data_IF_060032058915
#
_entry.id   IF_060032058915
#
_cell.length_a   1.000
_cell.length_b   1.000
_cell.length_c   1.000
_cell.angle_alpha   90.00
_cell.angle_beta   90.00
_cell.angle_gamma   90.00
#
_symmetry.space_group_name_H-M   'P 1'
#
loop_
_entity.id
_entity.type
_entity.pdbx_description
1 polymer ?
#
# COMPACT_ATOMS: atom_id res chain seq x y z
N UNK A 1 10.99 -6.80 1.12
CA UNK A 1 9.93 -6.34 0.35
C UNK A 1 10.14 -5.34 -1.06
N UNK A 2 10.97 -4.29 -0.73
CA UNK A 2 11.43 -3.73 -1.36
C UNK A 2 12.46 -4.28 -2.31
N UNK A 3 12.95 -5.59 -1.93
CA UNK A 3 13.54 -6.43 -2.52
C UNK A 3 12.67 -7.63 -3.62
N UNK A 4 11.68 -7.87 -2.65
CA UNK A 4 10.57 -8.61 -3.40
C UNK A 4 10.35 -7.87 -4.82
N UNK A 5 9.96 -6.55 -4.68
CA UNK A 5 9.73 -5.84 -5.77
C UNK A 5 10.60 -5.66 -6.99
N UNK A 6 11.95 -5.78 -6.35
CA UNK A 6 13.22 -5.38 -7.18
C UNK A 6 13.81 -6.91 -7.62
N UNK A 7 13.46 -8.04 -7.05
CA UNK A 7 13.33 -9.06 -7.28
C UNK A 7 12.71 -9.32 -8.79
N UNK A 8 11.32 -9.02 -8.54
CA UNK A 8 10.57 -9.07 -9.61
C UNK A 8 10.56 -8.16 -10.94
N UNK A 9 11.60 -6.96 -10.86
CA UNK A 9 11.60 -6.44 -11.72
C UNK A 9 13.20 -6.72 -12.52
N UNK A 10 13.77 -7.65 -11.69
CA UNK A 10 14.67 -8.34 -12.40
C UNK A 10 16.52 -7.66 -12.43
N UNK A 11 16.47 -6.45 -11.24
CA UNK A 11 17.25 -5.02 -11.14
C UNK A 11 17.46 -4.85 -10.14
N UNK A 12 18.82 -4.94 -9.95
CA UNK A 12 19.69 -3.58 -8.64
C UNK A 12 18.68 -2.36 -8.30
N UNK A 13 18.37 -1.88 -6.95
CA UNK A 13 18.02 -0.89 -6.98
C UNK A 13 18.65 0.19 -7.30
N UNK A 14 18.08 0.68 -8.92
CA UNK A 14 18.31 1.87 -9.27
C UNK A 14 17.81 2.92 -8.97
N UNK A 15 18.64 4.16 -8.88
CA UNK A 15 18.71 5.55 -8.29
C UNK A 15 17.70 5.92 -9.26
N UNK A 16 16.30 6.59 -8.10
CA UNK A 16 15.33 6.84 -8.30
C UNK A 16 15.44 7.52 -9.52
N UNK A 17 16.12 8.51 -9.89
CA UNK A 17 16.78 9.40 -11.39
C UNK A 17 16.95 8.28 -12.25
N UNK A 18 17.93 7.37 -11.95
CA UNK A 18 18.06 5.84 -13.08
C UNK A 18 16.27 5.75 -14.20
N UNK A 19 15.86 5.11 -12.30
CA UNK A 19 14.09 4.65 -12.97
C UNK A 19 13.47 4.98 -13.67
N UNK A 20 12.94 6.96 -13.24
CA UNK A 20 13.07 7.82 -14.44
C UNK A 20 13.00 7.98 -15.59
N UNK A 21 14.33 7.88 -15.63
CA UNK A 21 15.43 8.11 -17.25
C UNK A 21 14.97 7.18 -17.90
N UNK A 22 14.86 5.66 -17.15
CA UNK A 22 15.00 4.51 -17.92
C UNK A 22 13.40 3.94 -18.30
N UNK A 23 12.61 4.57 -17.26
CA UNK A 23 11.05 4.53 -18.46
C UNK A 23 10.68 5.59 -19.39
N UNK A 24 11.58 6.90 -19.62
CA UNK A 24 11.53 7.44 -20.27
C UNK A 24 12.38 7.25 -21.41
N UNK A 25 12.70 6.21 -21.42
CA UNK A 25 13.86 5.82 -22.47
C UNK A 25 12.63 4.81 -23.68
N UNK A 26 11.97 4.02 -22.57
CA UNK A 26 10.98 2.63 -23.29
C UNK A 26 10.33 3.40 -23.74
N UNK A 27 10.05 2.89 -25.67
CA UNK A 27 9.59 2.93 -26.74
C UNK A 27 8.24 2.94 -26.02
N UNK A 28 7.12 3.90 -25.88
CA UNK A 28 5.64 4.31 -25.17
C UNK A 28 4.78 3.45 -26.38
N UNK A 29 4.31 2.24 -25.58
CA UNK A 29 3.11 1.70 -26.41
C UNK A 29 2.59 2.32 -27.25
N UNK A 30 1.66 2.33 -28.39
CA UNK A 30 0.55 2.91 -28.75
C UNK A 30 -0.52 2.42 -28.42
N UNK A 31 -1.45 2.91 -28.17
CA UNK A 31 -3.15 2.19 -27.90
C UNK A 31 -3.52 1.59 -29.51
N UNK A 32 -3.70 0.51 -28.63
CA UNK A 32 -3.94 -0.58 -29.76
C UNK A 32 -5.90 -1.13 -29.34
N UNK A 33 -6.59 -0.40 -28.61
CA UNK A 33 -8.03 -0.88 -28.64
C UNK A 33 -8.55 0.52 -28.40
N UNK A 34 -9.98 0.27 -28.71
CA UNK A 34 -10.83 1.59 -28.99
C UNK A 34 -11.38 1.63 -27.49
N UNK A 35 -11.79 0.52 -26.53
CA UNK A 35 -12.40 1.04 -25.36
C UNK A 35 -12.08 0.31 -24.30
N UNK A 36 -11.93 0.50 -22.77
CA UNK A 36 -11.77 -0.19 -21.85
C UNK A 36 -13.01 -0.76 -20.73
N UNK A 37 -13.27 -1.26 -20.44
CA UNK A 37 -14.08 -1.67 -19.35
C UNK A 37 -13.88 -2.66 -18.44
N UNK A 38 -14.90 -3.14 -17.63
CA UNK A 38 -15.25 -3.95 -16.80
C UNK A 38 -16.28 -5.36 -17.25
N UNK A 39 -15.75 -6.44 -17.02
CA UNK A 39 -16.72 -7.29 -17.24
C UNK A 39 -16.98 -8.52 -16.13
N UNK A 40 -17.39 -8.80 -15.60
CA UNK A 40 -17.87 -10.35 -14.65
C UNK A 40 -16.65 -11.41 -14.94
N UNK A 41 -16.28 -11.57 -13.58
CA UNK A 41 -15.37 -13.28 -13.95
C UNK A 41 -16.39 -14.35 -12.91
N UNK A 42 -15.65 -15.25 -12.44
CA UNK A 42 -15.94 -16.34 -12.26
C UNK A 42 -16.30 -15.99 -10.79
N UNK A 43 -16.55 -16.60 -9.66
CA UNK A 43 -16.93 -16.47 -8.48
C UNK A 43 -17.53 -15.20 -7.97
N UNK A 44 -17.49 -13.89 -8.80
CA UNK A 44 -18.24 -13.60 -8.30
C UNK A 44 -16.92 -11.88 -8.54
N UNK A 45 -16.09 -12.26 -9.03
CA UNK A 45 -14.97 -11.45 -9.40
C UNK A 45 -15.19 -10.86 -10.88
N UNK A 46 -14.03 -9.81 -11.02
CA UNK A 46 -13.92 -8.74 -11.83
C UNK A 46 -13.42 -8.93 -12.91
N UNK A 47 -13.06 -8.39 -13.92
CA UNK A 47 -11.74 -8.54 -14.83
C UNK A 47 -11.75 -6.95 -15.60
N UNK A 48 -10.64 -6.30 -16.09
CA UNK A 48 -10.73 -5.37 -17.01
C UNK A 48 -10.35 -5.80 -18.32
N UNK A 49 -10.99 -4.98 -19.36
CA UNK A 49 -11.29 -5.72 -20.94
C UNK A 49 -10.89 -4.61 -21.58
N UNK A 50 -10.29 -4.66 -22.80
CA UNK A 50 -9.97 -3.89 -23.57
C UNK A 50 -10.51 -4.88 -24.83
N UNK A 51 -11.37 -3.74 -25.44
CA UNK A 51 -12.15 -4.27 -26.69
C UNK A 51 -12.82 -5.86 -26.62
N UNK A 52 -13.66 -5.93 -25.59
CA UNK A 52 -13.80 -7.23 -25.10
C UNK A 52 -12.86 -8.29 -24.48
N UNK A 53 -11.55 -8.03 -24.53
CA UNK A 53 -10.74 -9.24 -24.06
C UNK A 53 -9.60 -8.78 -22.54
N UNK A 54 -9.93 -9.47 -21.79
CA UNK A 54 -9.28 -9.56 -20.83
C UNK A 54 -8.32 -9.05 -20.35
N UNK A 55 -7.65 -7.85 -19.69
CA UNK A 55 -5.95 -7.68 -19.54
C UNK A 55 -5.06 -8.65 -18.54
N UNK A 56 -3.72 -8.81 -19.03
CA UNK A 56 -2.86 -9.36 -18.91
C UNK A 56 -2.16 -8.65 -17.72
N UNK A 57 -1.09 -9.40 -17.02
CA UNK A 57 0.03 -9.06 -16.49
C UNK A 57 0.79 -9.04 -17.46
N UNK A 58 2.15 -8.58 -16.96
CA UNK A 58 3.64 -8.41 -17.79
C UNK A 58 4.03 -10.09 -17.98
N UNK A 59 3.79 -10.89 -17.45
CA UNK A 59 3.56 -12.41 -17.11
C UNK A 59 2.78 -12.86 -18.15
N UNK A 60 1.81 -12.41 -18.26
CA UNK A 60 0.74 -13.07 -19.32
C UNK A 60 -0.15 -13.70 -18.26
N UNK A 61 -0.84 -13.39 -16.71
CA UNK A 61 -1.66 -13.73 -16.22
C UNK A 61 -2.66 -12.86 -16.46
N UNK A 62 -4.32 -13.77 -16.26
CA UNK A 62 -5.31 -12.79 -16.41
C UNK A 62 -5.43 -12.10 -15.02
N UNK A 63 -5.90 -10.53 -15.30
CA UNK A 63 -6.04 -10.21 -14.11
C UNK A 63 -7.38 -9.93 -13.33
N UNK A 64 -7.50 -10.61 -12.60
CA UNK A 64 -9.10 -10.57 -11.84
C UNK A 64 -9.02 -9.91 -10.42
N UNK A 65 -10.17 -8.92 -10.29
CA UNK A 65 -9.99 -8.58 -8.49
C UNK A 65 -11.37 -8.99 -8.48
N UNK A 66 -11.34 -9.05 -7.48
CA UNK A 66 -12.06 -9.10 -6.62
C UNK A 66 -13.49 -8.38 -5.54
N UNK A 67 -12.53 -7.11 -6.54
CA UNK A 67 -13.57 -5.43 -5.62
C UNK A 67 -13.30 -4.80 -6.93
N UNK A 68 -15.25 -4.75 -6.93
CA UNK A 68 -15.55 -3.85 -8.22
C UNK A 68 -15.13 -2.29 -8.91
N UNK A 69 -14.59 -1.21 -7.42
CA UNK A 69 -14.19 -0.48 -7.22
C UNK A 69 -12.37 -0.38 -7.67
N UNK A 70 -12.22 -1.37 -7.30
CA UNK A 70 -10.24 -1.41 -7.93
C UNK A 70 -10.66 -1.80 -9.45
N UNK A 71 -11.47 -2.76 -10.11
CA UNK A 71 -11.58 -2.71 -11.20
C UNK A 71 -11.84 -1.34 -11.89
N UNK A 72 -12.63 -1.12 -11.79
CA UNK A 72 -13.06 0.10 -12.18
C UNK A 72 -12.28 1.70 -12.34
N UNK A 73 -11.59 1.60 -11.06
CA UNK A 73 -9.99 2.73 -11.41
C UNK A 73 -9.43 1.95 -11.98
N UNK A 74 -9.16 0.67 -12.06
CA UNK A 74 -7.78 0.19 -13.59
C UNK A 74 -8.52 0.87 -14.89
N UNK A 75 -9.93 0.39 -15.11
CA UNK A 75 -9.94 0.79 -16.31
C UNK A 75 -10.77 2.00 -16.89
N UNK A 76 -10.57 2.31 -15.87
CA UNK A 76 -10.86 4.48 -15.93
C UNK A 76 -8.91 4.31 -16.27
N UNK A 77 -7.94 4.02 -15.48
CA UNK A 77 -6.82 4.14 -16.37
C UNK A 77 -6.28 3.90 -17.57
N UNK A 78 -6.96 2.70 -18.18
CA UNK A 78 -6.84 2.01 -19.26
C UNK A 78 -7.54 3.15 -20.16
N UNK A 79 -8.80 3.78 -19.96
CA UNK A 79 -9.41 4.48 -20.96
C UNK A 79 -9.25 5.64 -20.90
N UNK A 80 -8.57 5.97 -20.04
CA UNK A 80 -7.52 7.37 -19.98
C UNK A 80 -6.83 7.61 -20.84
N UNK A 81 -6.04 6.52 -21.10
CA UNK A 81 -5.47 6.32 -22.35
C UNK A 81 -5.38 7.23 -23.50
N UNK A 82 -4.52 7.79 -24.31
CA UNK A 82 -4.67 8.48 -25.46
C UNK A 82 -3.59 7.61 -26.81
N UNK A 83 -2.70 8.71 -27.43
CA UNK A 83 -2.28 7.66 -28.34
C UNK A 83 -1.19 6.90 -27.88
N UNK A 84 -0.69 7.12 -26.72
CA UNK A 84 0.42 6.22 -26.46
C UNK A 84 -0.36 5.69 -24.76
N UNK A 85 0.25 4.46 -24.75
CA UNK A 85 -0.20 4.37 -22.80
C UNK A 85 1.05 4.53 -22.23
N UNK A 86 0.98 4.73 -20.75
CA UNK A 86 1.81 5.62 -20.07
C UNK A 86 1.72 4.75 -18.76
N UNK A 87 2.53 3.72 -18.29
CA UNK A 87 2.20 3.46 -17.00
C UNK A 87 2.53 4.21 -16.38
N UNK A 88 3.35 5.34 -16.69
CA UNK A 88 3.78 6.63 -15.23
C UNK A 88 1.95 6.93 -14.45
N UNK A 89 0.79 7.19 -15.46
CA UNK A 89 -0.12 7.49 -14.90
C UNK A 89 -1.21 6.55 -14.97
N UNK A 90 -0.33 5.17 -14.80
CA UNK A 90 -1.46 3.70 -14.29
C UNK A 90 -1.05 3.11 -12.94
N UNK A 91 -0.73 3.96 -11.80
CA UNK A 91 -0.98 3.50 -10.55
C UNK A 91 -2.04 2.08 -10.03
N UNK A 92 -3.28 2.27 -10.80
CA UNK A 92 -3.83 1.38 -10.11
C UNK A 92 -3.91 -0.15 -10.79
N UNK A 93 -3.31 -0.30 -12.20
CA UNK A 93 -2.90 -1.21 -12.76
C UNK A 93 -1.37 -1.32 -12.47
N UNK A 94 -0.58 -1.11 -12.02
CA UNK A 94 0.26 -1.60 -12.03
C UNK A 94 0.01 -2.07 -10.17
N UNK A 95 -0.37 -1.72 -9.45
CA UNK A 95 -0.98 -2.02 -8.24
C UNK A 95 -1.72 -3.27 -8.30
N UNK A 96 -2.72 -3.79 -9.12
CA UNK A 96 -3.28 -4.58 -9.72
C UNK A 96 -2.19 -5.94 -10.44
N UNK A 97 -1.50 -5.24 -11.29
CA UNK A 97 -0.36 -6.33 -11.98
C UNK A 97 0.57 -6.91 -10.61
N UNK A 98 0.89 -6.26 -9.31
CA UNK A 98 1.96 -6.67 -8.42
C UNK A 98 1.38 -7.67 -7.39
N UNK A 99 -0.48 -7.32 -7.22
CA UNK A 99 -1.30 -7.92 -6.41
C UNK A 99 -0.96 -9.83 -6.75
N UNK A 100 -2.02 -9.67 -8.29
CA UNK A 100 -1.99 -10.87 -8.92
C UNK A 100 -0.88 -11.50 -9.41
N UNK A 101 0.45 -11.06 -9.37
CA UNK A 101 1.95 -11.35 -9.95
C UNK A 101 2.52 -12.52 -8.38
N UNK A 102 2.48 -10.93 -7.22
CA UNK A 102 3.09 -11.17 -6.21
C UNK A 102 2.69 -11.78 -4.40
N UNK A 103 1.76 -11.21 -4.68
CA UNK A 103 0.96 -10.94 -3.62
C UNK A 103 -0.23 -12.49 -3.00
N UNK A 104 -1.21 -12.53 -3.77
CA UNK A 104 -1.99 -13.62 -4.40
C UNK A 104 -1.27 -15.16 -3.83
N UNK A 105 -0.38 -15.39 -4.35
CA UNK A 105 0.80 -16.56 -3.61
C UNK A 105 0.97 -16.54 -2.30
N UNK A 106 1.75 -15.42 -1.70
CA UNK A 106 2.35 -14.85 -0.85
C UNK A 106 1.50 -14.13 0.35
N UNK A 107 0.50 -14.12 0.34
CA UNK A 107 -0.39 -13.70 1.40
C UNK A 107 0.09 -13.11 2.44
N UNK A 108 0.54 -14.80 3.53
CA UNK A 108 1.26 -14.80 4.79
C UNK A 108 2.49 -13.84 4.71
N UNK A 109 3.08 -13.64 3.68
CA UNK A 109 4.81 -13.37 3.54
C UNK A 109 4.27 -12.05 3.83
N UNK A 110 3.62 -11.56 2.79
CA UNK A 110 3.14 -9.76 3.33
C UNK A 110 2.65 -9.33 4.38
N UNK A 111 1.91 -10.23 5.05
CA UNK A 111 1.47 -10.04 6.17
C UNK A 111 2.25 -10.08 7.11
N UNK A 112 3.36 -10.83 7.14
CA UNK A 112 4.94 -10.99 8.29
C UNK A 112 5.42 -9.55 7.98
N UNK A 113 5.73 -8.92 7.15
CA UNK A 113 6.13 -7.46 6.43
C UNK A 113 5.82 -6.46 7.13
N UNK A 114 3.98 -6.44 7.12
CA UNK A 114 3.75 -5.68 8.02
C UNK A 114 3.90 -5.90 9.07
N UNK A 115 3.56 -6.95 9.67
CA UNK A 115 3.74 -7.08 10.98
C UNK A 115 5.10 -7.01 12.01
N UNK A 116 5.99 -6.47 10.74
CA UNK A 116 7.16 -6.42 11.43
C UNK A 116 7.15 -4.48 12.05
N UNK A 117 6.08 -3.77 11.28
CA UNK A 117 6.46 -2.49 11.88
C UNK A 117 5.64 -2.45 13.19
N UNK A 118 5.15 -3.41 13.62
CA UNK A 118 4.48 -3.51 15.12
C UNK A 118 5.53 -3.33 15.87
N UNK A 119 6.81 -3.56 15.33
CA UNK A 119 7.69 -3.90 16.57
C UNK A 119 8.61 -2.38 16.97
N UNK A 120 8.40 -1.67 15.49
CA UNK A 120 8.96 -0.23 15.14
C UNK A 120 8.24 0.72 14.68
N UNK A 121 7.00 0.78 15.12
CA UNK A 121 5.88 1.64 14.32
C UNK A 121 7.02 3.31 14.53
N UNK A 122 6.14 3.86 13.39
CA UNK A 122 6.64 5.75 13.32
C UNK A 122 6.40 6.08 15.00
N UNK A 123 5.18 5.85 15.11
CA UNK A 123 3.98 6.71 16.63
C UNK A 123 4.74 5.91 17.55
N UNK A 124 5.42 5.08 17.80
CA UNK A 124 6.22 4.86 19.19
C UNK A 124 7.17 5.73 19.86
N UNK A 125 7.90 6.62 18.15
CA UNK A 125 9.32 7.11 18.79
C UNK A 125 8.19 8.77 18.79
N UNK A 126 8.65 9.06 20.37
CA UNK A 126 7.99 10.29 20.42
C UNK A 126 9.16 12.05 20.28
N UNK A 127 8.76 13.28 19.81
CA UNK A 127 9.48 14.30 20.52
C UNK A 127 9.50 14.77 21.60
N UNK A 128 10.59 14.96 22.30
CA UNK A 128 10.89 15.56 23.82
C UNK A 128 10.34 16.76 23.75
N UNK A 129 11.12 17.70 21.95
CA UNK A 129 11.11 18.96 21.99
C UNK A 129 10.99 18.92 20.23
N UNK A 130 11.13 20.35 19.91
CA UNK A 130 10.24 21.56 20.67
C UNK A 130 8.74 21.26 20.56
N UNK A 131 8.20 22.23 21.60
CA UNK A 131 6.49 21.45 22.66
C UNK A 131 5.78 21.93 20.61
N UNK A 132 5.76 22.55 20.05
CA UNK A 132 5.41 22.47 18.80
C UNK A 132 4.80 20.91 17.93
N UNK A 133 6.47 20.15 17.83
CA UNK A 133 6.18 19.14 17.64
C UNK A 133 5.34 18.20 18.53
N UNK A 134 5.84 17.88 19.44
CA UNK A 134 5.05 17.60 20.41
C UNK A 134 3.92 17.32 20.76
N UNK A 135 3.41 18.67 20.66
CA UNK A 135 1.65 19.12 20.25
C UNK A 135 1.14 18.09 19.06
N UNK A 136 1.90 18.65 17.74
CA UNK A 136 1.58 17.96 17.02
C UNK A 136 1.55 16.63 16.80
N UNK A 137 2.80 15.72 17.18
CA UNK A 137 2.96 14.44 17.58
C UNK A 137 1.26 13.88 18.17
N UNK A 138 0.95 14.76 19.49
CA UNK A 138 -0.41 14.67 20.11
C UNK A 138 -1.47 14.30 19.57
N UNK A 139 -1.53 15.61 19.00
CA UNK A 139 -2.59 15.47 18.10
C UNK A 139 -3.28 14.33 17.22
N UNK A 140 -2.04 13.85 16.22
CA UNK A 140 -2.16 13.39 15.50
C UNK A 140 -1.84 12.12 15.41
N UNK A 141 -1.27 11.27 16.11
CA UNK A 141 -0.58 9.89 16.63
C UNK A 141 -1.49 9.49 18.40
N UNK A 142 -1.69 10.19 19.56
CA UNK A 142 -2.61 9.79 20.08
C UNK A 142 -3.81 9.29 20.26
N UNK A 143 -4.81 9.84 18.78
CA UNK A 143 -6.14 9.27 18.62
C UNK A 143 -6.04 7.49 17.99
N UNK A 144 -4.77 7.90 17.36
CA UNK A 144 -4.20 5.83 16.59
C UNK A 144 -3.95 5.39 17.72
N UNK A 145 -2.98 5.57 18.48
CA UNK A 145 -2.83 4.70 19.45
C UNK A 145 -3.69 4.20 20.79
N UNK A 146 -4.78 5.43 21.15
CA UNK A 146 -6.04 5.00 22.22
C UNK A 146 -6.74 4.69 21.20
N UNK A 147 -7.26 4.09 20.06
CA UNK A 147 -7.92 3.31 19.08
C UNK A 147 -7.40 1.60 18.92
N UNK A 148 -5.90 2.08 18.75
CA UNK A 148 -5.53 0.59 18.91
C UNK A 148 -5.63 0.03 20.42
N UNK A 149 -5.38 0.14 21.34
CA UNK A 149 -5.44 0.13 22.49
C UNK A 149 -6.92 -0.86 22.53
N UNK A 150 -7.87 0.57 22.54
CA UNK A 150 -9.33 0.01 22.99
C UNK A 150 -10.25 -1.10 21.55
N UNK A 151 -9.88 -0.76 20.76
CA UNK A 151 -10.23 -1.73 19.86
C UNK A 151 -9.53 -2.88 19.39
N UNK A 152 -8.44 -2.78 19.33
CA UNK A 152 -7.35 -4.05 18.80
C UNK A 152 -7.05 -4.64 20.29
N UNK A 153 -6.97 -4.43 21.57
CA UNK A 153 -6.39 -4.33 22.69
C UNK A 153 -4.70 -4.63 22.83
N UNK A 154 -4.08 -3.52 21.86
CA UNK A 154 -2.66 -3.38 21.23
C UNK A 154 -2.23 -2.23 22.18
N UNK A 155 -1.60 -2.78 23.53
CA UNK A 155 -1.19 -1.44 23.82
C UNK A 155 0.41 -1.66 23.84
N UNK A 156 0.88 -0.45 23.30
CA UNK A 156 1.52 -0.06 22.67
C UNK A 156 3.12 0.41 23.64
N UNK A 157 4.47 0.67 23.81
CA UNK A 157 5.27 1.37 24.51
C UNK A 157 5.60 2.39 23.84
N UNK A 158 5.81 3.78 24.10
CA UNK A 158 6.32 4.56 23.20
C UNK A 158 7.88 5.00 24.15
N UNK A 159 8.65 5.45 23.17
CA UNK A 159 10.21 5.84 23.07
C UNK A 159 10.40 7.38 22.84
N UNK A 160 10.88 7.76 24.00
CA UNK A 160 11.28 9.86 23.80
C UNK A 160 12.57 9.72 22.47
N UNK A 161 13.02 10.14 21.40
CA UNK A 161 13.76 9.85 20.56
C UNK A 161 14.03 8.72 19.43
N UNK A 162 15.14 8.37 19.31
CA UNK A 162 15.03 7.30 18.68
C UNK A 162 15.67 6.13 18.92
N UNK A 163 15.49 5.60 20.30
CA UNK A 163 15.97 4.52 21.06
C UNK A 163 14.89 3.85 20.70
N UNK A 164 15.46 2.31 20.24
CA UNK A 164 14.38 0.88 19.62
C UNK A 164 13.82 0.44 21.25
N UNK A 165 12.57 0.88 21.70
CA UNK A 165 11.81 -0.11 23.05
C UNK A 165 11.37 -1.59 22.18
N UNK A 166 11.56 -2.60 22.81
CA UNK A 166 10.87 -3.84 22.37
C UNK A 166 9.49 -3.59 23.05
N UNK A 167 8.50 -3.84 21.58
CA UNK A 167 6.91 -4.00 22.45
C UNK A 167 6.82 -5.53 22.87
N UNK A 168 5.66 -5.17 23.73
CA UNK A 168 4.83 -6.23 24.37
C UNK A 168 4.76 -7.43 23.28
N UNK A 169 4.71 -8.74 23.52
CA UNK A 169 4.68 -9.17 22.78
C UNK A 169 3.01 -9.52 22.39
N UNK A 170 2.02 -9.27 23.20
CA UNK A 170 1.00 -9.37 23.41
C UNK A 170 0.20 -8.22 22.42
N UNK A 171 0.40 -7.07 22.57
CA UNK A 171 0.21 -5.96 21.63
C UNK A 171 0.42 -6.00 20.24
N UNK A 172 1.90 -6.89 19.80
CA UNK A 172 1.67 -7.18 18.41
C UNK A 172 1.12 -8.30 17.81
N UNK A 173 1.01 -9.18 19.17
CA UNK A 173 0.01 -10.07 18.40
C UNK A 173 -1.22 -10.05 18.08
N UNK A 174 -2.39 -8.88 18.86
CA UNK A 174 -3.19 -8.05 18.86
C UNK A 174 -3.87 -7.52 17.97
N UNK A 175 -2.49 -6.44 17.21
CA UNK A 175 -2.20 -5.80 15.85
C UNK A 175 -2.42 -6.71 14.87
N UNK A 176 -1.07 -7.61 14.92
CA UNK A 176 -1.01 -8.51 14.19
C UNK A 176 -2.78 -9.41 13.38
N UNK A 177 -3.22 -10.05 14.58
CA UNK A 177 -4.66 -10.60 14.28
C UNK A 177 -5.37 -9.49 13.50
N UNK A 178 -5.26 -8.31 13.40
CA UNK A 178 -6.04 -7.49 12.73
C UNK A 178 -6.13 -7.26 11.26
N UNK A 179 -4.52 -7.93 10.91
CA UNK A 179 -4.00 -7.51 9.41
C UNK A 179 -5.19 -8.18 8.50
N UNK A 180 -5.77 -8.06 7.32
CA UNK A 180 -6.52 -8.70 6.52
C UNK A 180 -6.04 -9.64 5.67
N UNK A 181 -6.62 -11.37 5.50
CA UNK A 181 -6.06 -12.35 4.73
C UNK A 181 -6.36 -11.72 3.37
N UNK A 182 -7.18 -10.83 3.06
CA UNK A 182 -7.50 -11.05 1.57
C UNK A 182 -6.22 -10.06 0.94
N UNK A 183 -6.00 -11.02 -0.66
CA UNK A 183 -4.19 -10.50 -1.06
C UNK A 183 -4.63 -8.91 -1.86
N UNK A 184 -5.72 -8.57 -1.82
CA UNK A 184 -5.91 -6.89 -2.15
C UNK A 184 -5.77 -6.09 -1.29
N UNK A 185 -6.67 -6.32 0.05
CA UNK A 185 -6.81 -4.90 1.29
C UNK A 185 -5.07 -5.52 2.03
N UNK A 186 -4.49 -6.87 1.82
CA UNK A 186 -3.06 -6.47 2.76
C UNK A 186 -1.97 -6.14 2.02
N UNK A 187 -1.96 -6.14 0.31
CA UNK A 187 -1.42 -5.25 -0.51
C UNK A 187 -1.61 -4.02 -0.27
N UNK A 188 -2.57 -3.40 -0.14
CA UNK A 188 -2.74 -2.35 0.01
C UNK A 188 -2.85 -1.43 1.36
N UNK A 189 -2.88 -2.56 2.47
CA UNK A 189 -1.96 -2.00 3.71
C UNK A 189 -0.56 -1.93 3.96
N UNK A 190 -0.04 -2.81 2.82
CA UNK A 190 1.43 -2.80 3.36
C UNK A 190 2.19 -1.80 2.17
N UNK A 191 1.31 -1.15 0.93
CA UNK A 191 1.68 0.20 0.22
C UNK A 191 1.53 0.75 1.40
N UNK A 192 0.56 0.87 1.82
CA UNK A 192 0.10 2.41 2.91
C UNK A 192 1.22 2.29 4.14
N UNK A 193 1.74 1.19 4.90
CA UNK A 193 2.55 1.32 5.70
C UNK A 193 4.27 1.48 5.21
N UNK A 194 4.37 0.83 4.16
CA UNK A 194 5.77 1.51 3.80
C UNK A 194 5.95 3.02 3.45
N UNK A 195 4.96 3.87 2.57
CA UNK A 195 5.01 4.93 2.24
C UNK A 195 4.68 5.62 3.82
N UNK A 196 4.07 5.38 4.85
CA UNK A 196 3.71 6.43 6.45
C UNK A 196 4.86 5.85 6.79
N UNK A 197 5.44 4.86 6.83
CA UNK A 197 6.43 4.23 8.35
C UNK A 197 5.43 3.34 9.21
N UNK A 198 4.23 3.37 9.24
CA UNK A 198 3.29 3.10 10.21
C UNK A 198 2.29 2.23 10.05
N UNK A 199 2.29 1.10 10.38
CA UNK A 199 1.18 -0.10 10.36
C UNK A 199 -0.17 0.39 11.09
N UNK A 200 0.25 0.96 12.03
CA UNK A 200 -1.03 1.31 12.77
C UNK A 200 -1.38 2.65 11.85
N UNK A 201 -0.81 3.64 11.49
CA UNK A 201 -1.79 4.44 10.46
C UNK A 201 -2.43 3.52 9.17
N UNK A 202 -2.23 3.03 8.77
CA UNK A 202 -2.32 1.77 7.50
C UNK A 202 -3.68 1.27 7.84
N UNK A 203 -3.66 0.63 9.40
CA UNK A 203 -5.15 0.00 10.02
C UNK A 203 -5.89 0.80 9.96
N UNK A 204 -5.60 1.98 10.53
CA UNK A 204 -6.39 2.69 10.91
C UNK A 204 -7.70 3.69 9.64
N UNK A 205 -6.52 3.73 8.33
CA UNK A 205 -7.05 3.78 7.80
C UNK A 205 -7.84 2.35 6.54
N UNK A 206 -7.70 2.08 6.75
CA UNK A 206 -8.55 0.41 6.17
C UNK A 206 -9.75 0.09 7.03
N UNK A 207 -9.19 0.68 8.53
CA UNK A 207 -10.57 0.74 9.42
C UNK A 207 -11.58 2.00 9.39
N UNK A 208 -11.44 3.17 8.48
CA UNK A 208 -12.20 4.03 8.15
C UNK A 208 -12.08 5.29 9.73
N UNK A 209 -10.98 4.93 10.49
CA UNK A 209 -10.60 5.79 11.71
C UNK A 209 -10.02 7.31 11.13
N UNK A 210 -9.01 6.75 10.14
CA UNK A 210 -9.04 7.87 9.44
C UNK A 210 -8.62 8.22 8.14
N UNK A 211 -9.03 8.97 7.10
CA UNK A 211 -8.98 8.87 5.62
C UNK A 211 -7.73 9.35 5.47
N UNK A 212 -7.28 9.22 3.80
CA UNK A 212 -6.03 9.49 3.38
C UNK A 212 -5.78 10.83 3.45
N UNK A 213 -5.55 11.92 3.52
CA UNK A 213 -5.46 13.05 4.08
C UNK A 213 -5.08 12.93 5.31
N UNK A 214 -5.98 12.75 6.39
CA UNK A 214 -5.26 12.68 7.46
C UNK A 214 -4.05 11.87 7.78
N UNK A 215 -4.36 10.67 7.41
CA UNK A 215 -3.25 9.73 7.91
C UNK A 215 -2.22 10.37 6.59
N UNK A 216 -1.66 10.81 5.64
CA UNK A 216 -0.75 11.95 5.04
C UNK A 216 -0.35 12.68 5.66
N UNK A 217 -0.96 13.09 6.35
CA UNK A 217 -0.55 14.40 7.74
C UNK A 217 0.47 14.00 8.72
N UNK A 218 -0.61 12.67 9.22
CA UNK A 218 0.31 11.92 10.63
C UNK A 218 1.08 11.27 10.46
N UNK A 219 1.44 10.79 9.02
CA UNK A 219 3.09 10.51 8.97
C UNK A 219 4.10 11.11 8.33
N UNK A 220 3.54 12.97 7.95
CA UNK A 220 4.82 14.02 8.05
C UNK A 220 4.68 15.08 9.13
N UNK A 221 4.11 14.70 10.22
CA UNK A 221 4.39 15.48 11.12
C UNK A 221 5.62 16.50 11.78
N UNK A 222 6.50 15.39 11.02
CA UNK A 222 7.73 15.47 11.72
C UNK A 222 8.66 16.55 10.93
N UNK A 223 8.07 16.39 9.60
CA UNK A 223 8.50 17.07 8.16
C UNK A 223 8.36 18.82 7.98
N UNK A 224 7.32 18.95 8.81
CA UNK A 224 6.76 20.42 8.79
C UNK A 224 7.67 21.32 10.13
#
# INVERSE_FOLDING_TARGET
MRELFDEMAGQSPLDPQEAVRRAARTPQRKRFYASAGVAEAEGGSFTVTLDNRPIRTPSGRIVVITHLEIAEAVAAEWEAQKETIDPLTMPMTRFANSVVEAVIERVGTVAEDVAKYFNSDLLFYRAGHPEGLVARETKHWDPVLFWAADELGAHFILAEGIVHVRQPDQAVAAARAALPDDPWSIAALHVVTTLTGSALLALALSRGLLDADAVWAAAHVDED
#
